data_IF_268908406039
#
_entry.id   IF_268908406039
#
_cell.length_a   1.000
_cell.length_b   1.000
_cell.length_c   1.000
_cell.angle_alpha   90.00
_cell.angle_beta   90.00
_cell.angle_gamma   90.00
#
_symmetry.space_group_name_H-M   'P 1'
#
loop_
_entity.id
_entity.type
_entity.pdbx_description
1 polymer ?
#
# COMPACT_ATOMS: atom_id res chain seq x y z
N UNK A 1 23.63 -28.35 -3.29
CA UNK A 1 22.75 -28.24 -2.24
C UNK A 1 23.74 -29.03 -1.13
N UNK A 2 23.69 -28.62 -0.02
CA UNK A 2 24.14 -28.90 1.45
C UNK A 2 23.76 -29.30 2.00
N UNK A 3 23.59 -30.65 3.20
CA UNK A 3 22.61 -30.89 3.73
C UNK A 3 22.70 -30.33 5.16
N UNK A 4 21.98 -29.84 5.65
CA UNK A 4 21.71 -28.98 6.93
C UNK A 4 21.93 -29.75 7.99
N UNK A 5 22.30 -29.94 9.28
CA UNK A 5 22.99 -30.03 10.87
C UNK A 5 21.01 -30.36 11.51
N UNK A 6 20.82 -31.20 11.78
CA UNK A 6 19.55 -31.56 12.68
C UNK A 6 19.57 -30.44 13.94
N UNK A 7 18.69 -29.48 13.70
CA UNK A 7 18.68 -28.08 15.01
C UNK A 7 19.12 -27.45 14.41
N UNK A 8 20.14 -27.20 13.30
CA UNK A 8 20.24 -25.52 12.60
C UNK A 8 19.51 -24.94 12.77
N UNK A 9 19.79 -23.60 13.41
CA UNK A 9 19.15 -22.57 13.53
C UNK A 9 18.85 -21.72 12.23
N UNK A 10 18.11 -21.30 11.88
CA UNK A 10 18.26 -20.44 10.54
C UNK A 10 18.87 -18.89 10.58
N UNK A 11 19.70 -19.09 9.87
CA UNK A 11 20.70 -17.68 10.10
C UNK A 11 19.61 -16.25 10.15
N UNK A 12 20.29 -15.09 10.94
CA UNK A 12 19.37 -14.26 11.26
C UNK A 12 19.23 -13.37 9.84
N UNK A 13 18.66 -12.53 9.84
CA UNK A 13 18.62 -11.53 8.68
C UNK A 13 19.07 -10.01 8.70
N UNK A 14 19.79 -9.52 8.45
CA UNK A 14 20.22 -8.15 8.32
C UNK A 14 18.95 -7.36 8.38
N UNK A 15 18.82 -6.05 9.15
CA UNK A 15 18.04 -4.92 8.92
C UNK A 15 18.68 -4.00 7.95
N UNK A 16 17.70 -4.10 6.99
CA UNK A 16 18.01 -2.80 6.03
C UNK A 16 17.80 -1.75 6.46
N UNK A 17 18.70 -0.70 6.67
CA UNK A 17 18.54 0.74 6.56
C UNK A 17 18.76 1.58 5.48
N UNK A 18 17.63 2.24 4.88
CA UNK A 18 17.06 3.38 3.90
C UNK A 18 17.32 4.45 4.14
N UNK A 19 18.39 5.53 3.96
CA UNK A 19 18.71 6.40 4.09
C UNK A 19 18.64 7.85 3.13
N UNK A 20 17.15 8.52 3.02
CA UNK A 20 16.96 9.48 2.34
C UNK A 20 17.34 10.74 2.84
N UNK A 21 17.85 11.66 1.42
CA UNK A 21 18.67 12.93 1.85
C UNK A 21 17.88 13.79 1.13
N UNK A 22 17.42 14.93 1.63
CA UNK A 22 16.71 15.83 0.98
C UNK A 22 17.16 16.73 0.14
N UNK A 23 17.95 17.03 -0.93
CA UNK A 23 19.02 17.63 -1.52
C UNK A 23 19.01 18.50 -1.95
N UNK A 24 17.52 19.01 -1.86
CA UNK A 24 16.87 20.09 -2.98
C UNK A 24 16.69 21.13 -1.89
N UNK A 25 16.51 20.94 -0.59
CA UNK A 25 16.17 21.97 0.62
C UNK A 25 17.83 22.10 1.60
N UNK A 26 18.54 22.69 1.23
CA UNK A 26 19.63 22.37 1.98
C UNK A 26 19.02 23.44 3.11
N UNK A 27 19.67 23.45 4.58
CA UNK A 27 19.61 24.12 5.70
C UNK A 27 20.51 25.18 5.35
N UNK A 28 19.88 26.39 5.92
CA UNK A 28 21.87 27.34 6.21
C UNK A 28 22.17 27.48 7.39
N UNK A 29 21.47 26.09 8.19
CA UNK A 29 22.83 25.90 9.27
C UNK A 29 22.19 25.05 10.40
N UNK A 30 22.90 24.83 11.35
CA UNK A 30 22.42 24.20 13.21
C UNK A 30 20.81 24.55 13.39
N UNK A 31 20.97 26.10 13.25
CA UNK A 31 19.98 27.07 13.89
C UNK A 31 18.42 26.61 13.22
N UNK A 32 18.24 26.47 11.77
CA UNK A 32 17.69 25.93 10.97
C UNK A 32 17.04 24.51 11.53
N UNK A 33 18.35 23.85 11.34
CA UNK A 33 17.95 22.61 11.40
C UNK A 33 16.92 21.98 13.27
N UNK A 34 17.01 23.04 14.13
CA UNK A 34 17.19 22.89 15.44
C UNK A 34 15.40 23.17 15.23
N UNK A 35 15.19 24.58 14.75
CA UNK A 35 14.09 24.77 14.14
C UNK A 35 12.83 23.83 13.40
N UNK A 36 13.55 23.54 12.84
CA UNK A 36 13.00 22.53 11.67
C UNK A 36 12.28 21.47 12.79
N UNK A 37 13.69 20.46 13.58
CA UNK A 37 13.00 19.65 14.37
C UNK A 37 11.79 19.71 15.38
N UNK A 38 12.12 20.92 15.88
CA UNK A 38 11.03 21.60 16.63
C UNK A 38 9.49 21.53 16.27
N UNK A 39 9.62 22.17 15.25
CA UNK A 39 8.50 21.83 14.34
C UNK A 39 7.70 20.82 14.40
N UNK A 40 8.16 19.68 14.04
CA UNK A 40 8.24 18.57 13.27
C UNK A 40 7.99 17.70 14.69
N UNK A 41 8.66 18.15 15.75
CA UNK A 41 8.46 17.36 17.03
C UNK A 41 6.83 17.37 17.42
N UNK A 42 6.24 18.94 17.34
CA UNK A 42 4.95 19.35 18.01
C UNK A 42 4.25 19.43 17.25
N UNK A 43 4.74 19.36 15.70
CA UNK A 43 3.41 18.78 14.68
C UNK A 43 2.98 17.61 14.48
N UNK A 44 3.13 16.89 14.96
CA UNK A 44 2.95 14.85 14.56
C UNK A 44 2.72 14.47 13.18
N UNK A 45 1.42 15.03 12.74
CA UNK A 45 0.93 15.28 11.57
C UNK A 45 1.94 15.60 10.22
N UNK A 46 2.88 16.75 10.71
CA UNK A 46 3.52 17.14 9.86
C UNK A 46 4.84 15.78 9.62
N UNK A 47 5.50 15.66 10.79
CA UNK A 47 6.25 14.42 10.82
C UNK A 47 5.46 13.05 10.24
N UNK A 48 4.75 12.99 10.63
CA UNK A 48 4.08 11.55 9.42
C UNK A 48 3.97 11.84 7.86
N UNK A 49 3.80 13.27 7.60
CA UNK A 49 3.97 13.58 6.31
C UNK A 49 5.64 13.00 5.69
N UNK A 50 6.20 13.37 6.34
CA UNK A 50 7.92 13.16 5.86
C UNK A 50 8.30 11.76 5.59
N UNK A 51 7.79 11.33 6.90
CA UNK A 51 7.91 9.74 6.64
C UNK A 51 6.84 9.05 5.47
N UNK A 52 6.03 9.88 5.07
CA UNK A 52 5.29 9.07 4.18
C UNK A 52 5.98 9.46 2.43
N UNK A 53 6.32 10.88 2.59
CA UNK A 53 6.89 11.07 1.38
C UNK A 53 8.72 10.29 1.09
N UNK A 54 9.16 10.12 2.45
CA UNK A 54 10.31 9.52 2.61
C UNK A 54 9.82 7.78 1.74
N UNK A 55 8.97 7.10 2.34
CA UNK A 55 8.56 5.76 2.05
C UNK A 55 7.85 5.65 0.54
N UNK A 56 7.66 6.76 0.35
CA UNK A 56 7.27 6.51 -1.20
C UNK A 56 8.79 6.83 -2.16
N UNK A 57 9.63 7.76 -1.60
CA UNK A 57 11.44 7.11 -2.70
C UNK A 57 11.12 5.52 -2.37
N UNK A 58 11.10 5.23 -1.24
CA UNK A 58 12.05 4.22 -1.28
C UNK A 58 11.37 2.82 -1.75
N UNK A 59 9.83 2.82 -2.06
CA UNK A 59 8.80 2.07 -2.58
C UNK A 59 8.93 2.57 -4.31
N UNK A 60 9.17 3.59 -4.59
CA UNK A 60 9.30 3.71 -6.13
C UNK A 60 10.71 2.99 -6.57
N UNK A 61 11.96 3.38 -5.80
CA UNK A 61 13.32 2.21 -6.07
C UNK A 61 12.92 0.97 -5.92
N UNK A 62 11.93 0.64 -4.89
CA UNK A 62 11.51 -0.83 -4.91
C UNK A 62 11.24 -1.09 -6.50
N UNK A 63 10.36 -0.34 -6.64
CA UNK A 63 9.35 -0.52 -8.24
C UNK A 63 10.75 -0.80 -9.36
N UNK A 64 11.00 0.17 -9.66
CA UNK A 64 12.44 0.49 -10.25
C UNK A 64 13.07 -0.96 -10.45
N UNK A 65 13.75 -1.19 -9.33
CA UNK A 65 14.14 -2.76 -9.23
C UNK A 65 13.37 -3.89 -9.56
N UNK A 66 12.21 -3.85 -9.12
CA UNK A 66 10.98 -5.08 -9.56
C UNK A 66 11.13 -4.83 -11.01
N UNK A 67 10.91 -3.87 -11.72
CA UNK A 67 10.87 -3.74 -13.43
C UNK A 67 12.21 -3.99 -14.30
N UNK A 68 13.14 -3.50 -13.37
CA UNK A 68 14.06 -4.02 -14.37
C UNK A 68 15.13 -5.07 -13.95
N UNK A 69 14.50 -6.06 -12.91
CA UNK A 69 15.03 -6.65 -12.35
C UNK A 69 14.41 -8.19 -13.01
N UNK A 70 13.18 -7.74 -13.33
CA UNK A 70 12.17 -8.96 -13.34
C UNK A 70 11.38 -10.17 -12.58
N UNK A 71 11.62 -9.00 -10.92
CA UNK A 71 11.76 -9.94 -9.75
C UNK A 71 10.05 -9.42 -9.19
N UNK A 72 9.29 -9.81 -9.48
CA UNK A 72 7.65 -10.18 -8.76
C UNK A 72 7.69 -9.68 -7.18
N UNK A 73 8.83 -10.72 -7.12
CA UNK A 73 8.58 -10.67 -5.57
C UNK A 73 9.43 -9.43 -4.76
N UNK A 74 9.94 -8.73 -5.37
CA UNK A 74 10.51 -7.44 -4.62
C UNK A 74 9.53 -6.19 -4.41
N UNK A 75 8.58 -6.86 -3.27
CA UNK A 75 7.60 -6.32 -2.19
C UNK A 75 7.79 -5.05 -1.74
N UNK A 76 7.15 -4.06 -2.02
CA UNK A 76 6.90 -2.28 -1.05
C UNK A 76 7.29 -2.64 0.41
N UNK A 77 7.27 -1.40 0.99
CA UNK A 77 7.48 -1.35 2.13
C UNK A 77 6.29 -0.79 2.73
N UNK A 78 5.70 -0.54 3.86
CA UNK A 78 5.07 0.59 4.59
C UNK A 78 5.23 0.68 5.40
N UNK A 79 4.65 1.87 6.47
CA UNK A 79 5.05 2.15 7.76
C UNK A 79 5.00 1.37 8.99
N UNK A 80 4.34 0.52 8.77
CA UNK A 80 4.25 -1.09 9.75
C UNK A 80 5.29 -1.83 9.87
N UNK A 81 6.29 -1.88 8.58
CA UNK A 81 7.65 -2.36 8.46
C UNK A 81 8.75 -2.16 9.07
N UNK A 82 8.93 -0.76 9.20
CA UNK A 82 9.43 0.13 9.90
C UNK A 82 9.91 0.26 11.07
N UNK A 83 11.00 -0.51 11.54
CA UNK A 83 10.60 -1.00 12.97
C UNK A 83 10.95 0.25 13.78
N UNK A 84 11.96 1.37 13.24
CA UNK A 84 12.34 2.45 13.45
C UNK A 84 12.56 4.06 12.50
N UNK A 85 11.98 4.69 12.76
CA UNK A 85 12.20 6.39 11.79
C UNK A 85 12.27 7.35 12.57
N UNK A 86 13.62 8.10 11.49
CA UNK A 86 14.30 9.34 12.42
C UNK A 86 14.54 10.20 11.36
N UNK A 87 13.92 11.47 11.67
CA UNK A 87 13.86 12.73 10.71
C UNK A 87 15.37 13.31 11.34
N UNK A 88 16.00 13.78 10.92
CA UNK A 88 17.37 14.62 11.78
C UNK A 88 17.81 15.36 10.25
N UNK A 89 18.37 16.82 10.57
CA UNK A 89 19.89 17.13 9.86
C UNK A 89 21.19 16.51 10.00
N UNK A 90 21.94 16.47 9.44
CA UNK A 90 23.81 16.46 9.24
C UNK A 90 24.44 17.29 8.33
N UNK A 91 25.31 17.28 8.33
CA UNK A 91 26.55 17.70 7.22
C UNK A 91 26.13 16.88 6.10
N UNK A 92 26.64 17.48 5.03
CA UNK A 92 26.65 16.75 3.36
C UNK A 92 27.53 15.27 4.01
N UNK A 93 28.43 15.13 4.64
CA UNK A 93 29.46 14.09 5.06
C UNK A 93 28.51 12.96 6.08
N UNK A 94 28.29 13.49 7.06
CA UNK A 94 27.29 12.67 7.61
C UNK A 94 26.09 11.94 7.27
N UNK A 95 25.17 12.79 6.74
CA UNK A 95 24.39 12.33 5.82
C UNK A 95 24.55 11.26 4.82
N UNK A 96 25.75 11.16 4.11
CA UNK A 96 25.81 10.42 2.84
C UNK A 96 25.92 9.05 3.66
N UNK A 97 27.02 8.95 5.01
CA UNK A 97 26.99 7.89 5.97
C UNK A 97 25.75 7.32 6.46
N UNK A 98 24.48 8.01 6.55
CA UNK A 98 23.68 7.90 7.09
C UNK A 98 23.26 8.25 8.60
N UNK A 99 24.25 8.86 8.80
CA UNK A 99 24.45 9.40 10.09
C UNK A 99 23.66 10.91 10.10
N UNK A 100 23.30 11.09 11.26
CA UNK A 100 23.04 12.62 11.53
C UNK A 100 23.49 13.58 12.71
N UNK A 101 23.46 14.83 12.88
CA UNK A 101 24.23 15.81 13.99
C UNK A 101 22.69 16.27 15.15
N UNK A 102 21.79 15.93 14.28
CA UNK A 102 20.66 15.72 15.39
C UNK A 102 19.56 14.99 14.77
N UNK A 103 18.65 14.29 15.75
CA UNK A 103 17.29 13.61 15.05
C UNK A 103 16.31 13.46 15.91
N UNK A 104 14.94 13.27 15.75
CA UNK A 104 13.94 12.79 15.91
C UNK A 104 13.60 11.23 15.96
N UNK A 105 12.95 10.50 16.62
CA UNK A 105 12.51 9.45 16.09
C UNK A 105 10.81 9.60 16.17
N UNK A 106 10.23 9.49 15.07
CA UNK A 106 8.65 9.37 14.66
C UNK A 106 8.21 8.13 15.55
N UNK A 107 7.24 8.41 16.42
CA UNK A 107 6.58 7.13 17.26
C UNK A 107 5.92 6.20 15.73
N UNK A 108 5.73 4.75 16.25
CA UNK A 108 4.77 4.36 14.91
C UNK A 108 3.48 4.70 15.53
N UNK A 109 2.55 4.72 13.78
CA UNK A 109 1.70 5.53 14.12
C UNK A 109 0.50 4.45 14.98
N UNK A 110 -0.56 5.40 15.49
CA UNK A 110 -1.33 4.96 16.38
C UNK A 110 -2.15 3.89 15.41
N UNK A 111 -2.69 2.21 15.97
CA UNK A 111 -3.32 1.82 15.41
C UNK A 111 -5.08 2.34 15.47
N UNK A 112 -5.39 2.37 14.57
CA UNK A 112 -7.12 2.27 15.09
C UNK A 112 -8.02 1.29 15.73
N UNK A 113 -8.31 1.87 16.65
CA UNK A 113 -9.10 0.95 17.71
C UNK A 113 -10.29 0.38 16.96
N UNK A 114 -10.05 -0.99 16.59
CA UNK A 114 -11.03 -1.87 16.06
C UNK A 114 -11.95 -2.35 16.40
N UNK A 115 -12.81 -3.15 16.45
CA UNK A 115 -13.59 -3.96 17.40
C UNK A 115 -12.79 -5.89 16.92
N UNK A 116 -12.46 -6.37 17.77
CA UNK A 116 -12.13 -7.40 17.88
C UNK A 116 -12.74 -8.73 17.10
N UNK A 117 -13.81 -8.71 16.69
CA UNK A 117 -14.24 -9.62 15.55
C UNK A 117 -13.90 -8.58 14.25
N UNK A 118 -13.91 -7.59 13.98
CA UNK A 118 -13.50 -6.80 12.69
C UNK A 118 -12.01 -7.22 12.80
N UNK A 119 -10.97 -7.13 13.61
CA UNK A 119 -9.47 -7.50 13.39
C UNK A 119 -9.45 -8.83 13.16
N UNK A 120 -9.89 -9.96 13.67
CA UNK A 120 -9.50 -11.04 12.97
C UNK A 120 -10.39 -11.70 11.65
N UNK A 121 -11.20 -10.92 11.05
CA UNK A 121 -11.58 -11.00 9.81
C UNK A 121 -10.50 -11.51 9.03
N UNK A 122 -9.40 -10.72 8.42
CA UNK A 122 -8.11 -11.53 8.08
C UNK A 122 -7.63 -12.84 8.08
N UNK A 123 -7.52 -13.29 9.31
CA UNK A 123 -6.94 -14.58 9.72
C UNK A 123 -7.90 -15.38 9.23
N UNK A 124 -9.39 -14.93 9.90
CA UNK A 124 -10.42 -15.72 9.71
C UNK A 124 -10.75 -16.18 7.86
N UNK A 125 -10.28 -15.17 7.61
CA UNK A 125 -10.37 -15.33 5.37
C UNK A 125 -9.22 -16.14 5.20
N UNK A 126 -7.76 -16.32 5.80
CA UNK A 126 -7.16 -17.14 5.98
C UNK A 126 -7.03 -18.95 6.14
N UNK A 127 -7.61 -18.62 7.35
CA UNK A 127 -8.10 -20.08 7.74
C UNK A 127 -9.03 -20.71 6.49
N UNK A 128 -10.16 -20.25 6.42
CA UNK A 128 -11.23 -20.59 5.40
C UNK A 128 -10.40 -21.08 4.00
N UNK A 129 -9.83 -19.95 3.28
CA UNK A 129 -8.67 -20.72 2.33
C UNK A 129 -7.94 -21.63 2.21
N UNK A 130 -7.13 -22.15 3.47
CA UNK A 130 -6.32 -22.93 3.61
C UNK A 130 -7.02 -24.27 3.98
N UNK A 131 -8.15 -24.15 4.34
CA UNK A 131 -9.49 -25.38 4.58
C UNK A 131 -9.82 -25.50 3.68
N UNK A 132 -9.71 -25.03 2.35
CA UNK A 132 -10.33 -24.98 0.95
C UNK A 132 -12.18 -24.75 1.28
N UNK A 133 -12.44 -24.22 2.65
CA UNK A 133 -13.77 -23.27 2.62
C UNK A 133 -14.16 -22.36 1.99
N UNK A 134 -13.25 -21.55 1.44
CA UNK A 134 -14.05 -20.55 0.35
C UNK A 134 -12.50 -20.19 -0.50
N UNK A 135 -12.94 -19.46 -2.11
CA UNK A 135 -11.44 -19.55 -3.15
C UNK A 135 -11.26 -18.36 -3.08
N UNK A 136 -9.96 -18.44 -3.35
CA UNK A 136 -9.32 -16.15 -4.13
C UNK A 136 -9.91 -16.54 -5.08
N UNK A 137 -9.85 -15.12 -4.98
CA UNK A 137 -10.73 -14.59 -6.49
C UNK A 137 -9.31 -13.77 -6.73
N UNK A 138 -9.48 -13.98 -8.32
CA UNK A 138 -8.04 -13.18 -9.05
C UNK A 138 -8.31 -12.04 -9.04
N UNK A 139 -9.62 -11.08 -9.19
CA UNK A 139 -10.13 -10.18 -9.18
C UNK A 139 -9.69 -9.37 -8.08
N UNK A 140 -9.83 -10.12 -6.50
CA UNK A 140 -9.28 -8.78 -5.44
C UNK A 140 -7.49 -8.82 -5.40
N UNK A 141 -7.19 -9.56 -6.25
CA UNK A 141 -5.20 -9.49 -6.47
C UNK A 141 -5.24 -8.36 -7.73
N UNK A 142 -6.31 -7.84 -8.47
CA UNK A 142 -5.61 -7.40 -9.52
C UNK A 142 -6.63 -5.79 -8.80
N UNK A 143 -7.36 -5.59 -7.94
CA UNK A 143 -8.19 -4.90 -7.12
C UNK A 143 -7.03 -3.84 -6.10
N UNK A 144 -6.49 -5.30 -4.89
CA UNK A 144 -5.12 -4.85 -4.45
C UNK A 144 -4.57 -3.77 -4.93
N UNK A 145 -4.23 -4.71 -6.08
CA UNK A 145 -2.47 -3.99 -6.87
C UNK A 145 -2.84 -3.01 -7.55
N UNK A 146 -3.98 -2.62 -8.15
CA UNK A 146 -4.61 -1.40 -8.75
C UNK A 146 -4.85 -0.52 -7.59
N UNK A 147 -5.47 -0.28 -6.05
CA UNK A 147 -5.43 0.32 -5.04
C UNK A 147 -3.91 0.59 -4.83
N UNK A 148 -2.32 0.41 -5.09
CA UNK A 148 -1.33 0.16 -4.41
C UNK A 148 -1.02 1.18 -5.70
N UNK A 149 -1.41 0.79 -7.02
CA UNK A 149 -0.48 1.66 -8.15
C UNK A 149 -1.04 3.10 -7.81
N UNK A 150 -2.27 3.10 -7.68
CA UNK A 150 -3.09 4.65 -7.17
C UNK A 150 -2.26 5.42 -6.33
N UNK A 151 -2.22 4.68 -5.07
CA UNK A 151 -1.20 5.31 -4.01
C UNK A 151 0.09 5.77 -4.95
N UNK A 152 0.47 4.72 -5.57
CA UNK A 152 2.17 5.07 -5.93
C UNK A 152 2.12 6.00 -7.52
N UNK A 153 1.48 7.03 -7.79
CA UNK A 153 1.01 7.44 -9.17
C UNK A 153 1.59 6.92 -9.79
N UNK A 154 0.91 5.60 -10.30
CA UNK A 154 0.93 4.59 -11.35
C UNK A 154 -0.77 4.04 -11.64
N UNK A 155 -1.25 5.92 -12.16
CA UNK A 155 -2.73 6.25 -12.77
C UNK A 155 -2.86 5.00 -13.74
N UNK A 156 -2.55 5.10 -14.64
CA UNK A 156 -2.08 4.56 -15.53
C UNK A 156 -2.81 2.89 -15.81
N UNK A 157 -2.09 2.08 -14.65
CA UNK A 157 -1.72 1.03 -14.13
C UNK A 157 -3.34 0.57 -13.50
N UNK A 158 -2.96 1.40 -12.63
CA UNK A 158 -4.78 1.31 -11.85
C UNK A 158 -5.90 1.75 -12.49
N UNK A 159 -5.77 2.25 -13.55
CA UNK A 159 -7.14 2.16 -13.96
C UNK A 159 -7.42 1.16 -15.10
N UNK A 160 -6.38 0.22 -15.70
CA UNK A 160 -6.31 -1.06 -16.49
C UNK A 160 -6.65 -2.08 -15.43
N UNK A 161 -6.10 -1.87 -14.38
CA UNK A 161 -5.93 -2.97 -13.18
C UNK A 161 -7.62 -3.04 -12.97
N UNK A 162 -7.89 -1.92 -12.19
CA UNK A 162 -9.65 -2.05 -11.65
C UNK A 162 -10.21 -3.20 -12.66
N UNK A 163 -9.82 -2.06 -14.05
CA UNK A 163 -11.09 -2.56 -15.14
C UNK A 163 -10.73 -4.01 -15.63
N UNK A 164 -9.55 -4.85 -15.66
CA UNK A 164 -9.03 -6.59 -15.60
C UNK A 164 -10.19 -6.93 -14.62
N UNK A 165 -9.95 -6.02 -12.79
CA UNK A 165 -10.43 -6.73 -11.60
C UNK A 165 -11.99 -6.68 -12.34
N UNK A 166 -12.87 -5.65 -12.59
CA UNK A 166 -14.21 -5.89 -12.43
C UNK A 166 -14.67 -6.84 -13.79
N UNK A 167 -14.01 -6.91 -14.69
CA UNK A 167 -14.12 -7.92 -15.43
C UNK A 167 -14.04 -9.42 -15.02
N UNK A 168 -12.83 -9.83 -14.10
CA UNK A 168 -12.63 -11.08 -13.83
C UNK A 168 -14.26 -10.98 -12.76
N UNK A 169 -14.09 -10.05 -11.57
CA UNK A 169 -15.12 -10.34 -10.38
C UNK A 169 -16.25 -10.58 -10.52
N UNK A 170 -16.98 -10.38 -11.99
CA UNK A 170 -18.20 -10.44 -12.94
C UNK A 170 -18.32 -11.96 -13.14
N UNK A 171 -17.30 -12.34 -13.66
CA UNK A 171 -17.12 -14.06 -14.15
C UNK A 171 -16.60 -14.98 -12.34
N UNK A 172 -16.22 -14.24 -11.84
CA UNK A 172 -15.88 -15.44 -10.53
C UNK A 172 -16.94 -15.09 -9.57
N UNK A 173 -17.88 -14.40 -9.60
CA UNK A 173 -19.01 -14.14 -8.82
C UNK A 173 -20.53 -14.71 -9.55
N UNK A 174 -20.56 -14.70 -10.59
CA UNK A 174 -21.39 -15.61 -11.68
C UNK A 174 -22.25 -16.60 -11.39
N UNK A 175 -21.80 -17.55 -10.45
CA UNK A 175 -22.32 -18.54 -9.98
C UNK A 175 -22.65 -18.96 -8.75
N UNK A 176 -21.72 -18.06 -7.95
CA UNK A 176 -21.84 -17.64 -6.37
C UNK A 176 -23.29 -17.12 -6.02
N UNK A 177 -23.25 -18.16 -4.57
CA UNK A 177 -24.38 -17.85 -3.89
C UNK A 177 -24.55 -15.99 -3.36
N UNK A 178 -24.33 -15.20 -3.53
CA UNK A 178 -24.10 -14.05 -3.26
C UNK A 178 -25.40 -13.33 -1.83
N UNK A 179 -24.96 -12.96 -0.90
CA UNK A 179 -25.98 -12.30 0.54
C UNK A 179 -26.21 -11.31 -0.67
N UNK A 180 -27.43 -10.88 -0.15
CA UNK A 180 -28.38 -9.55 -0.51
C UNK A 180 -27.32 -8.23 -0.48
N UNK A 181 -26.72 -8.46 0.71
CA UNK A 181 -25.22 -7.46 0.92
C UNK A 181 -24.56 -7.55 -0.75
N UNK A 182 -23.70 -8.53 -0.42
CA UNK A 182 -22.72 -8.82 -1.57
C UNK A 182 -23.69 -8.22 -3.43
N UNK A 183 -24.68 -8.53 -3.45
CA UNK A 183 -25.37 -8.47 -4.54
C UNK A 183 -25.04 -7.04 -4.60
N UNK A 184 -26.15 -6.14 -4.06
CA UNK A 184 -26.40 -4.64 -4.12
C UNK A 184 -24.87 -4.46 -4.48
N UNK A 185 -23.99 -4.37 -3.61
CA UNK A 185 -22.22 -4.22 -3.90
C UNK A 185 -21.79 -4.36 -5.18
N UNK A 186 -22.16 -6.05 -6.17
CA UNK A 186 -21.66 -5.99 -6.81
C UNK A 186 -22.49 -4.97 -7.87
N UNK A 187 -23.38 -5.14 -7.87
CA UNK A 187 -25.01 -3.69 -9.21
C UNK A 187 -24.27 -2.11 -8.79
N UNK A 188 -24.04 -1.93 -7.66
CA UNK A 188 -23.32 -0.65 -7.53
C UNK A 188 -21.99 -1.07 -8.78
N UNK A 189 -21.41 -1.56 -8.23
CA UNK A 189 -19.89 -2.14 -9.18
C UNK A 189 -20.22 -1.69 -10.42
N UNK A 190 -20.84 -2.54 -11.15
CA UNK A 190 -21.43 -2.80 -12.65
C UNK A 190 -22.19 -1.82 -12.89
N UNK A 191 -22.97 -0.48 -12.70
CA UNK A 191 -23.14 0.71 -12.55
C UNK A 191 -22.12 1.63 -12.99
N UNK A 192 -21.12 1.38 -12.59
CA UNK A 192 -19.90 2.21 -12.56
C UNK A 192 -18.74 1.45 -13.97
N UNK A 193 -19.08 0.69 -14.27
CA UNK A 193 -18.23 -0.24 -15.38
C UNK A 193 -17.75 0.73 -16.96
N UNK A 194 -18.48 1.46 -17.21
CA UNK A 194 -18.85 2.43 -18.44
C UNK A 194 -17.58 3.72 -17.89
N UNK A 195 -18.03 3.99 -16.80
CA UNK A 195 -16.69 5.02 -16.52
C UNK A 195 -15.45 4.73 -16.48
N UNK A 196 -15.24 3.72 -15.69
CA UNK A 196 -14.16 2.49 -15.78
C UNK A 196 -13.64 2.04 -16.78
N UNK A 197 -14.15 1.40 -17.83
CA UNK A 197 -14.02 1.44 -19.06
C UNK A 197 -13.48 2.72 -20.08
N UNK A 198 -14.38 4.06 -19.85
CA UNK A 198 -13.30 5.21 -20.52
C UNK A 198 -12.42 5.58 -19.90
N UNK A 199 -12.15 5.86 -18.19
CA UNK A 199 -10.65 6.04 -18.12
C UNK A 199 -9.87 4.78 -17.71
N UNK A 200 -9.96 3.47 -18.28
CA UNK A 200 -8.80 2.44 -18.58
C UNK A 200 -8.25 2.64 -20.34
N UNK A 201 -9.29 3.34 -20.80
CA UNK A 201 -9.73 3.86 -22.44
C UNK A 201 -8.33 4.94 -22.53
N UNK A 202 -8.69 5.96 -21.66
CA UNK A 202 -7.65 6.92 -21.76
C UNK A 202 -6.46 7.24 -20.99
N UNK A 203 -6.45 6.31 -20.09
CA UNK A 203 -4.86 5.47 -19.97
C UNK A 203 -3.96 5.10 -20.68
N UNK A 204 -4.92 3.80 -21.72
CA UNK A 204 -4.04 3.61 -22.73
C UNK A 204 -3.47 4.34 -23.73
N UNK A 205 -4.73 5.32 -23.88
CA UNK A 205 -4.56 6.27 -25.36
C UNK A 205 -3.66 7.65 -24.75
N UNK A 206 -3.45 7.45 -23.59
CA UNK A 206 -2.43 8.53 -23.64
C UNK A 206 -3.40 10.07 -23.30
N UNK A 207 -4.57 9.52 -22.89
CA UNK A 207 -5.29 11.16 -22.85
C UNK A 207 -5.87 10.89 -21.45
N UNK A 208 -4.94 10.55 -20.50
CA UNK A 208 -5.45 10.50 -18.93
C UNK A 208 -5.17 11.59 -18.38
N UNK A 209 -6.45 12.58 -17.92
CA UNK A 209 -5.66 14.02 -17.01
C UNK A 209 -6.01 14.00 -15.66
N UNK A 210 -5.07 15.01 -15.36
CA UNK A 210 -4.83 14.80 -13.66
C UNK A 210 -6.38 14.79 -12.78
N UNK A 211 -7.77 15.17 -13.49
CA UNK A 211 -8.61 15.14 -12.42
C UNK A 211 -9.02 13.49 -13.15
N UNK A 212 -8.66 12.64 -13.93
CA UNK A 212 -9.14 11.34 -13.89
C UNK A 212 -8.94 10.45 -12.93
N UNK A 213 -7.48 10.96 -11.54
CA UNK A 213 -7.00 10.18 -10.52
C UNK A 213 -8.31 10.34 -9.51
N UNK A 214 -8.96 11.47 -9.12
CA UNK A 214 -9.77 11.59 -8.53
C UNK A 214 -10.96 10.80 -8.66
N UNK A 215 -11.22 10.05 -9.88
CA UNK A 215 -12.81 8.94 -10.19
C UNK A 215 -11.77 7.81 -9.82
N UNK A 216 -10.52 7.75 -10.09
CA UNK A 216 -10.08 6.03 -9.53
C UNK A 216 -10.62 5.82 -8.41
N UNK A 217 -9.72 6.58 -6.97
CA UNK A 217 -10.32 5.88 -5.35
C UNK A 217 -11.69 5.79 -5.39
N UNK A 218 -12.90 6.12 -5.64
CA UNK A 218 -14.35 5.70 -5.45
C UNK A 218 -14.38 4.09 -6.06
N UNK A 219 -13.84 4.08 -7.28
CA UNK A 219 -13.71 2.83 -7.61
C UNK A 219 -12.96 1.93 -7.22
N UNK A 220 -11.78 1.90 -6.80
CA UNK A 220 -11.35 1.07 -5.40
C UNK A 220 -11.70 0.49 -5.02
N UNK A 221 -12.44 1.68 -3.58
CA UNK A 221 -13.72 1.69 -2.75
C UNK A 221 -14.78 0.76 -2.85
N UNK A 222 -15.62 0.88 -3.93
CA UNK A 222 -16.68 0.05 -4.48
C UNK A 222 -16.13 -1.42 -5.21
N UNK A 223 -15.62 -1.41 -5.43
CA UNK A 223 -14.50 -2.60 -5.86
C UNK A 223 -14.46 -3.67 -5.13
N UNK A 224 -13.57 -3.23 -3.86
CA UNK A 224 -12.76 -3.46 -2.56
C UNK A 224 -14.00 -4.45 -1.63
N UNK A 225 -14.94 -2.89 -1.24
CA UNK A 225 -16.10 -3.44 -1.12
C UNK A 225 -17.20 -3.86 -1.43
N UNK A 226 -16.79 -4.84 -2.72
CA UNK A 226 -17.99 -6.15 -3.68
C UNK A 226 -17.52 -7.56 -2.74
N UNK A 227 -15.44 -7.61 -2.93
CA UNK A 227 -14.81 -8.24 -1.81
C UNK A 227 -15.58 -8.49 -0.80
N UNK A 228 -14.98 -7.53 0.11
CA UNK A 228 -15.29 -7.36 1.58
C UNK A 228 -16.95 -7.91 1.68
N UNK A 229 -17.56 -7.65 1.30
CA UNK A 229 -19.04 -8.31 1.23
C UNK A 229 -19.56 -9.49 1.15
N UNK A 230 -18.58 -10.18 -0.06
CA UNK A 230 -18.90 -11.18 -0.43
C UNK A 230 -17.72 -12.14 0.75
N UNK A 231 -16.70 -11.75 1.30
CA UNK A 231 -15.88 -12.85 1.67
C UNK A 231 -16.22 -12.79 3.04
N UNK A 232 -16.50 -11.67 3.79
CA UNK A 232 -17.21 -11.36 5.58
C UNK A 232 -18.02 -10.83 5.22
N UNK A 233 -19.17 -11.95 6.07
CA UNK A 233 -20.61 -11.59 6.77
C UNK A 233 -20.69 -10.67 7.68
N UNK A 234 -21.25 -9.88 7.57
CA UNK A 234 -21.23 -8.68 8.41
C UNK A 234 -21.66 -9.76 10.06
N UNK A 235 -21.08 -9.44 11.31
CA UNK A 235 -21.30 -9.87 12.49
C UNK A 235 -22.92 -9.11 12.40
N UNK A 236 -23.62 -10.52 13.11
CA UNK A 236 -24.97 -10.43 13.34
C UNK A 236 -25.10 -9.31 14.60
N UNK A 237 -26.03 -8.20 14.29
CA UNK A 237 -26.32 -7.09 15.23
C UNK A 237 -27.68 -7.07 16.45
#
# INVERSE_FOLDING_TARGET
MRAAKPGATPAEVPIVVATLVKGTSALAGRADGDALLAELHDGGSRAEQWVAEGLAVVNRAITAYRLCAGDPHAVGVTRQDARTVRVGYGTGELVFHGSWEQAIEVPPPRAPKVKREVSLMPQQGVAAVLSAGAPLLEAEELILRAGLDLEQGRERAAAVGLRAGLDLLRAELRDQDLSPGARRRLEEAEAGAGELAELARRATDGGFAPGDRARLEPAVERLGGVVDAWRYKPPEA
#
